data_IF_714717735209
#
_entry.id   IF_714717735209
#
_cell.length_a   1.000
_cell.length_b   1.000
_cell.length_c   1.000
_cell.angle_alpha   90.00
_cell.angle_beta   90.00
_cell.angle_gamma   90.00
#
_symmetry.space_group_name_H-M   'P 1'
#
loop_
_entity.id
_entity.type
_entity.pdbx_description
1 polymer ?
#
# COMPACT_ATOMS: atom_id res chain seq x y z
N UNK A 1 -35.94 -20.77 14.44
CA UNK A 1 -35.16 -20.42 14.96
C UNK A 1 -33.63 -20.51 13.56
N UNK A 2 -33.60 -19.77 12.67
CA UNK A 2 -32.65 -19.95 12.01
C UNK A 2 -32.15 -19.13 10.77
N UNK A 3 -30.36 -19.19 11.00
CA UNK A 3 -29.76 -17.79 10.00
C UNK A 3 -29.50 -16.83 10.67
N UNK A 4 -28.39 -16.33 11.18
CA UNK A 4 -27.60 -15.31 11.08
C UNK A 4 -26.59 -16.12 11.47
N UNK A 5 -25.41 -15.97 10.39
CA UNK A 5 -24.35 -16.05 10.51
C UNK A 5 -23.55 -16.41 9.14
N UNK A 6 -23.58 -15.67 8.49
CA UNK A 6 -22.67 -15.15 6.89
C UNK A 6 -22.48 -13.80 6.69
N UNK A 7 -22.19 -13.37 7.86
CA UNK A 7 -21.86 -11.99 7.73
C UNK A 7 -19.68 -12.49 8.14
N UNK A 8 -19.57 -13.16 9.17
CA UNK A 8 -18.61 -13.50 9.47
C UNK A 8 -16.99 -13.96 8.93
N UNK A 9 -16.93 -14.54 7.33
CA UNK A 9 -16.30 -15.38 6.76
C UNK A 9 -15.60 -13.75 5.96
N UNK A 10 -16.01 -12.46 6.03
CA UNK A 10 -15.24 -11.82 4.27
C UNK A 10 -14.16 -11.32 5.13
N UNK A 11 -14.40 -10.62 6.54
CA UNK A 11 -13.16 -9.67 7.18
C UNK A 11 -12.41 -10.77 7.76
N UNK A 12 -12.03 -12.05 7.83
CA UNK A 12 -11.50 -13.24 8.15
C UNK A 12 -10.24 -13.65 6.89
N UNK A 13 -10.78 -13.48 5.55
CA UNK A 13 -10.01 -14.06 4.81
C UNK A 13 -9.05 -12.78 4.48
N UNK A 14 -9.17 -11.35 4.42
CA UNK A 14 -8.27 -10.42 4.05
C UNK A 14 -7.32 -10.53 4.96
N UNK A 15 -7.99 -10.41 6.42
CA UNK A 15 -6.31 -10.32 7.26
C UNK A 15 -4.93 -11.72 7.02
N UNK A 16 -6.22 -12.63 6.63
CA UNK A 16 -5.36 -14.20 6.57
C UNK A 16 -4.60 -14.22 5.20
N UNK A 17 -4.67 -13.51 4.01
CA UNK A 17 -4.19 -13.15 2.83
C UNK A 17 -2.97 -12.33 2.82
N UNK A 18 -3.04 -10.91 4.07
CA UNK A 18 -2.35 -10.05 4.32
C UNK A 18 -1.08 -10.48 4.87
N UNK A 19 -1.07 -11.42 5.98
CA UNK A 19 -0.53 -11.85 6.82
C UNK A 19 0.44 -13.09 5.79
N UNK A 20 -0.31 -14.09 5.12
CA UNK A 20 0.62 -14.62 4.16
C UNK A 20 0.75 -13.88 2.89
N UNK A 21 0.52 -13.57 2.66
CA UNK A 21 1.58 -12.79 0.90
C UNK A 21 2.38 -11.24 1.61
N UNK A 22 1.87 -10.99 2.66
CA UNK A 22 2.13 -9.55 2.63
C UNK A 22 4.20 -9.45 2.54
N UNK A 23 4.95 -10.58 3.26
CA UNK A 23 6.36 -11.15 3.13
C UNK A 23 6.84 -10.76 1.62
N UNK A 24 5.72 -11.31 0.45
CA UNK A 24 6.27 -11.11 -0.58
C UNK A 24 5.95 -9.65 -1.77
N UNK A 25 5.30 -8.98 -0.93
CA UNK A 25 5.35 -7.27 -1.85
C UNK A 25 6.68 -7.05 -2.08
N UNK A 26 7.14 -6.35 -3.12
CA UNK A 26 8.31 -6.14 -3.67
C UNK A 26 8.49 -4.49 -3.69
N UNK A 27 9.51 -3.98 -3.29
CA UNK A 27 9.88 -2.55 -3.15
C UNK A 27 10.83 -2.34 -4.53
N UNK A 28 10.44 -1.84 -5.21
CA UNK A 28 11.31 -1.40 -6.33
C UNK A 28 12.84 -0.10 -5.60
N UNK A 29 14.08 0.11 -6.41
CA UNK A 29 14.69 0.98 -5.93
C UNK A 29 13.67 2.59 -6.07
N UNK A 30 14.70 3.32 -5.24
CA UNK A 30 14.21 4.62 -5.17
C UNK A 30 14.93 5.61 -6.83
N UNK A 31 14.05 5.79 -7.32
CA UNK A 31 14.36 6.97 -8.28
C UNK A 31 13.86 8.93 -8.15
N UNK A 32 14.33 9.67 -8.18
CA UNK A 32 14.22 11.49 -7.89
C UNK A 32 14.14 11.84 -9.20
N UNK A 33 13.48 13.06 -9.12
CA UNK A 33 13.19 14.67 -9.86
C UNK A 33 14.16 15.56 -8.77
N UNK A 34 13.82 16.48 -9.32
CA UNK A 34 14.37 18.19 -8.70
C UNK A 34 13.42 18.10 -7.35
N UNK A 35 12.06 17.47 -7.48
CA UNK A 35 10.93 18.13 -5.76
C UNK A 35 10.85 16.44 -5.12
N UNK A 36 10.68 15.57 -5.89
CA UNK A 36 10.71 14.11 -5.14
C UNK A 36 11.54 13.42 -5.52
N UNK A 37 11.30 12.57 -4.40
CA UNK A 37 11.75 11.14 -4.25
C UNK A 37 10.19 9.90 -4.51
N UNK A 38 10.54 8.77 -5.49
CA UNK A 38 9.74 8.04 -6.39
C UNK A 38 10.53 6.28 -5.77
N UNK A 39 9.42 5.33 -5.58
CA UNK A 39 8.99 4.19 -5.94
C UNK A 39 7.56 3.59 -6.57
N UNK A 40 8.04 2.23 -6.80
CA UNK A 40 6.62 1.59 -7.11
C UNK A 40 6.60 0.35 -6.17
N UNK A 41 5.89 0.23 -5.59
CA UNK A 41 4.97 -1.60 -4.67
C UNK A 41 4.56 -1.94 -5.48
N UNK A 42 4.72 -3.50 -5.66
CA UNK A 42 4.42 -4.62 -6.38
C UNK A 42 3.66 -5.40 -5.49
N UNK A 43 2.56 -5.32 -5.82
CA UNK A 43 1.36 -6.61 -4.73
C UNK A 43 1.55 -7.65 -5.39
N UNK A 44 1.69 -8.85 -4.03
CA UNK A 44 1.05 -9.84 -4.75
C UNK A 44 -0.23 -10.12 -5.58
N UNK A 45 -0.06 -11.12 -6.41
CA UNK A 45 -1.84 -11.00 -7.48
C UNK A 45 -3.03 -11.12 -5.97
N UNK A 46 -2.72 -11.98 -5.28
CA UNK A 46 -3.62 -11.94 -4.18
C UNK A 46 -4.38 -11.29 -3.57
N UNK A 47 -3.27 -9.85 -3.18
CA UNK A 47 -3.92 -8.94 -2.68
C UNK A 47 -4.51 -7.81 -3.80
N UNK A 48 -4.44 -8.22 -4.59
CA UNK A 48 -5.03 -6.79 -5.87
C UNK A 48 -6.44 -6.61 -5.36
N UNK A 49 -7.24 -7.50 -5.66
CA UNK A 49 -8.73 -7.76 -5.12
C UNK A 49 -9.36 -7.17 -3.68
N UNK A 50 -8.34 -6.99 -3.47
CA UNK A 50 -8.51 -5.68 -2.08
C UNK A 50 -8.12 -4.35 -2.26
N UNK A 51 -7.61 -4.13 -3.76
CA UNK A 51 -7.11 -2.47 -3.95
C UNK A 51 -8.83 -1.89 -4.02
N UNK A 52 -8.71 -0.54 -4.28
CA UNK A 52 -10.24 0.11 -4.23
C UNK A 52 -9.52 0.79 -5.67
N UNK A 53 -10.47 1.35 -6.36
CA UNK A 53 -10.56 2.44 -7.43
C UNK A 53 -10.39 3.51 -7.61
N UNK A 54 -9.46 4.42 -6.10
CA UNK A 54 -9.13 5.66 -5.99
C UNK A 54 -7.95 5.27 -5.23
N UNK A 55 -7.19 6.95 -5.08
CA UNK A 55 -6.01 6.38 -3.82
C UNK A 55 -5.89 6.32 -2.58
N UNK A 56 -5.09 5.81 -2.03
CA UNK A 56 -5.07 5.17 -1.06
C UNK A 56 -4.12 6.04 0.04
N UNK A 57 -5.08 6.75 1.27
CA UNK A 57 -4.54 7.18 2.31
C UNK A 57 -3.38 5.83 3.06
N UNK A 58 -2.23 6.93 4.05
CA UNK A 58 -1.23 5.91 4.80
C UNK A 58 -1.90 4.58 5.37
N UNK A 59 -3.30 5.09 6.26
CA UNK A 59 -3.63 3.92 6.61
C UNK A 59 -4.41 2.63 5.88
N UNK A 60 -4.72 3.20 4.92
CA UNK A 60 -4.97 2.43 4.07
C UNK A 60 -4.01 1.17 2.99
N UNK A 61 -3.09 1.59 2.40
CA UNK A 61 -1.95 0.86 2.34
C UNK A 61 -1.28 0.22 3.08
N UNK A 62 -1.18 0.91 4.48
CA UNK A 62 -0.72 0.51 5.34
C UNK A 62 -1.08 -1.28 5.76
N UNK A 63 -2.87 -0.88 5.73
CA UNK A 63 -3.88 -2.00 5.72
C UNK A 63 -3.86 -2.68 4.63
N UNK A 64 -3.29 -2.80 3.79
CA UNK A 64 -3.06 -4.23 2.99
C UNK A 64 -1.71 -4.68 2.84
N UNK A 65 -0.90 -4.32 4.21
CA UNK A 65 0.69 -4.88 4.37
C UNK A 65 2.13 -3.98 3.67
N UNK A 66 1.89 -3.16 2.79
CA UNK A 66 2.65 -2.14 2.37
C UNK A 66 3.38 -1.69 3.32
N UNK A 67 4.86 -1.71 3.96
CA UNK A 67 5.32 -1.27 4.83
C UNK A 67 6.71 -0.20 4.38
N UNK A 68 6.77 0.63 4.15
CA UNK A 68 7.84 1.99 4.03
C UNK A 68 8.16 2.76 5.39
N UNK A 69 8.94 3.86 4.98
CA UNK A 69 9.41 4.95 5.75
C UNK A 69 8.12 6.08 6.07
N UNK A 70 7.92 6.66 6.83
CA UNK A 70 7.09 7.71 6.71
C UNK A 70 7.37 8.65 5.43
N UNK A 71 6.29 9.37 4.90
CA UNK A 71 6.51 10.43 4.32
C UNK A 71 5.70 9.94 2.61
N UNK A 72 5.64 8.71 2.60
CA UNK A 72 5.16 8.10 0.94
C UNK A 72 3.68 8.94 0.71
N UNK A 73 3.38 8.87 -0.11
CA UNK A 73 1.78 9.53 -1.07
C UNK A 73 1.87 8.57 -2.30
N UNK A 74 0.68 7.24 -1.96
CA UNK A 74 0.14 7.24 -3.22
C UNK A 74 -0.40 7.62 -4.31
N UNK A 75 -0.19 8.51 -5.05
CA UNK A 75 -0.02 9.91 -6.27
C UNK A 75 -0.71 9.37 -7.40
N UNK A 76 -0.70 8.34 -7.54
CA UNK A 76 -1.15 7.75 -9.22
C UNK A 76 -1.48 6.60 -9.15
N UNK A 77 -2.74 5.55 -10.09
CA UNK A 77 -3.23 4.42 -9.99
C UNK A 77 -2.80 4.33 -11.71
N UNK A 78 -1.67 3.05 -11.86
CA UNK A 78 -1.61 2.47 -13.21
C UNK A 78 -2.77 1.57 -13.72
N UNK A 79 -3.69 2.04 -14.53
CA UNK A 79 -5.20 0.80 -14.44
C UNK A 79 -4.36 -0.64 -15.56
N UNK A 80 -3.63 -0.36 -16.40
CA UNK A 80 -2.89 -1.39 -16.84
C UNK A 80 -2.42 -2.63 -15.96
N UNK A 81 -1.87 -1.91 -15.14
CA UNK A 81 -1.33 -3.06 -14.01
C UNK A 81 -1.57 -2.71 -12.73
N UNK A 82 -2.75 -2.78 -12.38
CA UNK A 82 -3.26 -2.41 -10.78
C UNK A 82 -2.34 -2.94 -9.35
N UNK A 83 -1.65 -3.98 -10.00
CA UNK A 83 -0.99 -4.49 -9.14
C UNK A 83 0.35 -3.73 -8.70
N UNK A 84 0.54 -2.72 -9.36
CA UNK A 84 1.71 -1.51 -9.56
C UNK A 84 1.41 -0.40 -8.68
N UNK A 85 1.56 -0.21 -7.08
CA UNK A 85 0.82 1.40 -6.60
C UNK A 85 2.43 2.20 -6.54
N UNK A 86 2.12 3.36 -7.20
CA UNK A 86 2.76 4.36 -7.50
C UNK A 86 2.97 5.20 -6.19
N UNK A 87 3.88 5.44 -6.09
CA UNK A 87 4.16 6.07 -4.52
C UNK A 87 5.48 7.31 -4.82
N UNK A 88 4.93 8.93 -4.11
CA UNK A 88 6.49 9.98 -4.06
C UNK A 88 6.37 10.46 -2.72
N UNK A 89 7.65 10.99 -2.62
CA UNK A 89 7.71 11.64 -1.17
C UNK A 89 8.39 13.11 -1.38
N UNK A 90 8.25 13.91 -0.55
CA UNK A 90 9.65 15.11 -0.51
C UNK A 90 10.50 14.86 -0.69
N UNK A 91 11.70 14.74 -1.69
CA UNK A 91 13.04 14.79 -1.87
C UNK A 91 13.96 14.54 -0.18
N UNK A 92 13.63 15.78 0.15
CA UNK A 92 13.99 16.53 1.43
C UNK A 92 13.03 16.21 3.13
N UNK A 93 12.11 15.57 2.66
CA UNK A 93 10.74 15.03 3.98
C UNK A 93 11.63 14.58 4.96
N UNK A 94 12.74 13.45 4.77
CA UNK A 94 13.49 13.08 5.90
C UNK A 94 14.21 14.21 6.63
N UNK A 95 15.06 14.85 5.81
CA UNK A 95 15.60 16.32 6.42
C UNK A 95 14.97 17.10 7.47
N UNK A 96 13.75 17.28 6.66
CA UNK A 96 12.25 18.22 7.33
C UNK A 96 11.84 18.06 8.70
N UNK A 97 11.36 16.43 8.79
CA UNK A 97 10.96 15.70 9.73
C UNK A 97 11.30 15.21 10.86
N UNK A 98 12.67 14.29 10.58
CA UNK A 98 13.50 13.85 11.01
C UNK A 98 14.43 14.65 12.54
N UNK A 99 13.87 16.09 12.41
CA UNK A 99 14.14 16.81 14.00
C UNK A 99 13.46 17.12 14.49
N UNK A 100 11.87 16.35 14.57
CA UNK A 100 10.80 16.35 15.30
C UNK A 100 10.40 15.19 16.54
N UNK A 101 11.53 14.37 16.52
CA UNK A 101 11.45 13.06 16.87
C UNK A 101 12.77 13.21 18.03
#
# INVERSE_FOLDING_TARGET
>A
MLNGDRKTGFSNQRAVDIAKYSAHIFYSERYYDDEFEYRHVTLPKQLVKYLTAELMSEDEWRGLGVQQSPGWIHYMIHAPERHILLFRREKDYELKYKKKL
#
